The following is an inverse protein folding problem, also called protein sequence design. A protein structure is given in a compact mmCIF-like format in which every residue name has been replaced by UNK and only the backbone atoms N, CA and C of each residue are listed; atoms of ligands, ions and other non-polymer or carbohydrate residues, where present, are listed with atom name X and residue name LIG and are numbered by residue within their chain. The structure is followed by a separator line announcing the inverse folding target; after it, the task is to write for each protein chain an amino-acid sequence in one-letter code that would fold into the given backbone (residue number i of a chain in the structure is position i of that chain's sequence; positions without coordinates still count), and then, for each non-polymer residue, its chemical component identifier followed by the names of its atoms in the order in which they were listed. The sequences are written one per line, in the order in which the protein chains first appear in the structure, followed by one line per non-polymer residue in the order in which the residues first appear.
data_IF_288228295850
#
_entry.id   IF_288228295850
#
_cell.length_a   1.000
_cell.length_b   1.000
_cell.length_c   1.000
_cell.angle_alpha   90.00
_cell.angle_beta   90.00
_cell.angle_gamma   90.00
#
_symmetry.space_group_name_H-M   'P 1'
#
loop_
_entity.id
_entity.type
_entity.pdbx_description
1 polymer ?
#
# COMPACT_ATOMS: atom_id res chain seq x y z
N UNK A 1 15.98 -1.15 7.16
CA UNK A 1 15.84 -0.86 5.78
C UNK A 1 15.27 -2.65 4.93
N UNK A 2 14.37 -2.87 4.90
CA UNK A 2 13.74 -4.07 4.66
C UNK A 2 13.25 -4.60 3.39
N UNK A 3 13.49 -5.37 2.42
CA UNK A 3 12.53 -5.93 0.79
C UNK A 3 11.54 -5.85 1.33
N UNK A 4 10.30 -5.03 0.35
CA UNK A 4 9.07 -5.84 0.78
C UNK A 4 7.88 -6.25 -0.70
N UNK A 5 7.37 -6.90 -0.76
CA UNK A 5 6.31 -6.85 -1.66
C UNK A 5 4.68 -5.96 -1.72
N UNK A 6 4.41 -5.02 -2.25
CA UNK A 6 3.83 -3.88 -1.54
C UNK A 6 2.85 -4.63 -2.89
N UNK A 7 1.26 -4.85 -2.24
CA UNK A 7 0.03 -4.89 -3.02
C UNK A 7 -0.61 -3.44 -3.42
N UNK A 8 -0.58 -3.08 -4.44
CA UNK A 8 -0.68 -1.34 -4.88
C UNK A 8 -2.12 -1.92 -5.66
N UNK A 9 -3.04 -0.53 -5.91
CA UNK A 9 -3.55 -0.24 -6.85
C UNK A 9 -3.35 1.12 -7.46
N UNK A 10 -3.53 1.15 -8.96
CA UNK A 10 -3.35 2.70 -9.49
C UNK A 10 -4.56 3.44 -9.32
N UNK A 11 -4.78 4.60 -8.58
CA UNK A 11 -5.84 5.64 -8.44
C UNK A 11 -5.86 6.58 -9.15
N UNK A 12 -6.63 6.48 -9.83
CA UNK A 12 -6.72 7.89 -11.37
C UNK A 12 -7.54 8.93 -10.18
N UNK A 13 -6.91 10.11 -10.55
CA UNK A 13 -7.61 11.59 -9.85
C UNK A 13 -7.81 12.11 -11.13
N UNK A 14 -8.67 13.34 -11.36
CA UNK A 14 -9.09 14.00 -12.28
C UNK A 14 -7.68 14.68 -13.33
N UNK A 15 -6.49 14.58 -13.02
CA UNK A 15 -5.71 15.25 -13.57
C UNK A 15 -4.24 14.62 -13.37
N UNK A 16 -4.30 12.81 -12.58
CA UNK A 16 -3.31 12.53 -11.80
C UNK A 16 -3.82 10.62 -11.43
N UNK A 17 -2.37 9.87 -12.44
CA UNK A 17 -2.41 8.60 -11.73
C UNK A 17 -1.64 8.22 -10.72
N UNK A 18 -1.98 8.09 -9.49
CA UNK A 18 -0.63 7.51 -8.76
C UNK A 18 -1.17 6.08 -8.29
N UNK A 19 0.03 5.36 -7.61
CA UNK A 19 0.18 4.49 -7.25
C UNK A 19 0.02 4.19 -5.41
N UNK A 20 -0.75 2.87 -5.08
CA UNK A 20 -1.02 3.63 -3.46
C UNK A 20 -1.30 2.05 -3.15
N UNK A 21 -0.96 2.21 -1.77
CA UNK A 21 -1.24 0.91 -1.52
C UNK A 21 -2.76 0.30 -1.76
N UNK A 22 -2.92 -0.78 -1.45
CA UNK A 22 -4.19 -1.21 -1.88
C UNK A 22 -5.40 -0.95 -0.74
N UNK A 23 -4.42 -1.60 0.63
CA UNK A 23 -5.44 -1.32 2.17
C UNK A 23 -4.28 -0.80 2.37
N UNK A 24 -5.30 0.09 3.71
CA UNK A 24 -4.87 0.71 4.84
C UNK A 24 -3.62 0.14 5.80
N UNK A 25 -3.16 1.00 6.16
CA UNK A 25 -2.11 0.64 7.36
C UNK A 25 -3.07 -0.03 8.45
N UNK A 26 -2.32 -0.99 8.98
CA UNK A 26 -2.47 -1.40 10.28
C UNK A 26 -2.70 -0.47 11.71
N UNK A 27 -4.05 -0.03 11.86
CA UNK A 27 -4.27 0.67 13.23
C UNK A 27 -3.42 -0.03 14.28
N UNK A 28 -3.17 1.46 15.72
CA UNK A 28 -2.22 0.20 16.42
C UNK A 28 -1.00 -0.42 16.09
N UNK A 29 -0.51 0.00 15.50
CA UNK A 29 0.73 -0.67 15.15
C UNK A 29 1.72 0.11 16.16
N UNK A 30 3.11 -0.59 15.92
CA UNK A 30 4.17 0.27 17.05
C UNK A 30 5.29 0.11 15.94
N UNK A 31 5.21 0.35 14.90
CA UNK A 31 6.16 0.30 13.64
C UNK A 31 5.75 0.28 12.49
N UNK A 32 6.78 0.86 11.08
CA UNK A 32 6.40 1.05 10.01
C UNK A 32 5.80 -0.73 9.32
N UNK A 33 7.06 -1.32 10.00
CA UNK A 33 6.64 -2.87 9.34
C UNK A 33 5.61 -3.82 9.80
N UNK A 34 5.13 -3.33 11.18
CA UNK A 34 3.55 -3.58 11.61
C UNK A 34 2.57 -3.14 10.71
N UNK A 35 2.55 -1.83 10.75
CA UNK A 35 1.68 -1.09 10.09
C UNK A 35 0.85 -1.64 8.80
N UNK A 36 2.43 -1.84 8.00
CA UNK A 36 2.28 -2.04 6.63
C UNK A 36 2.04 -3.60 6.19
N UNK A 37 1.85 -4.12 7.01
CA UNK A 37 1.76 -5.98 6.76
C UNK A 37 0.00 -6.07 6.50
N UNK A 38 -0.64 -5.13 6.26
CA UNK A 38 -1.64 -5.18 5.61
C UNK A 38 -1.65 -5.47 4.14
N UNK A 39 -0.64 -4.53 3.50
CA UNK A 39 -0.37 -4.40 2.09
C UNK A 39 1.12 -4.91 1.70
N UNK A 40 2.21 -4.61 2.47
CA UNK A 40 3.70 -5.01 2.45
C UNK A 40 4.06 -6.51 2.69
N UNK A 41 4.57 -7.27 2.02
CA UNK A 41 4.58 -8.31 2.66
C UNK A 41 6.18 -8.88 2.20
N UNK A 42 6.77 -10.14 2.98
CA UNK A 42 8.02 -10.52 2.69
C UNK A 42 8.38 -11.31 1.62
N UNK A 43 7.46 -12.14 0.86
CA UNK A 43 7.21 -13.09 -0.39
C UNK A 43 6.50 -12.49 -1.39
N UNK A 44 6.88 -12.65 -2.45
CA UNK A 44 6.48 -12.40 -3.69
C UNK A 44 4.91 -13.15 -3.86
N UNK A 45 5.60 -14.31 -3.29
CA UNK A 45 3.88 -15.53 -4.16
C UNK A 45 3.17 -15.60 -2.84
N UNK A 46 3.53 -14.78 -2.13
CA UNK A 46 1.88 -14.20 -0.74
C UNK A 46 1.37 -13.01 -1.35
N UNK A 47 1.91 -11.86 -1.28
CA UNK A 47 1.85 -10.67 -2.30
C UNK A 47 0.56 -10.92 -3.53
N UNK A 48 1.64 -11.67 -4.29
CA UNK A 48 0.54 -12.36 -5.45
C UNK A 48 -0.64 -13.02 -5.43
N UNK A 49 -0.75 -13.80 -4.16
CA UNK A 49 -1.91 -14.64 -4.17
C UNK A 49 -3.18 -13.36 -3.78
N UNK A 50 -2.62 -12.68 -2.60
CA UNK A 50 -3.76 -12.27 -1.88
C UNK A 50 -3.90 -10.11 -2.93
N UNK A 51 -3.34 -10.19 -3.81
CA UNK A 51 -3.74 -9.74 -5.23
C UNK A 51 -4.34 -10.12 -5.98
N UNK A 52 -4.94 -11.67 -6.12
CA UNK A 52 -5.38 -12.07 -6.98
C UNK A 52 -6.84 -12.47 -6.11
N UNK A 53 -6.95 -12.95 -5.13
CA UNK A 53 -7.88 -12.51 -4.42
C UNK A 53 -8.88 -11.97 -4.81
N UNK A 54 -7.84 -10.24 -4.05
CA UNK A 54 -9.06 -9.33 -4.43
C UNK A 54 -9.32 -8.68 -5.36
N UNK A 55 -8.60 -9.27 -6.66
CA UNK A 55 -8.78 -8.68 -8.17
C UNK A 55 -10.20 -9.66 -8.54
N UNK A 56 -10.11 -10.66 -7.94
CA UNK A 56 -11.21 -11.41 -7.97
C UNK A 56 -12.58 -11.29 -7.56
N UNK A 57 -12.57 -10.62 -5.91
CA UNK A 57 -13.64 -10.11 -5.84
C UNK A 57 -14.04 -8.29 -5.98
N UNK A 58 -13.17 -8.19 -6.53
CA UNK A 58 -13.55 -6.79 -7.41
C UNK A 58 -14.45 -7.02 -8.80
N UNK A 59 -13.88 -7.83 -9.12
CA UNK A 59 -14.51 -8.60 -10.57
C UNK A 59 -15.87 -8.82 -10.34
N UNK A 60 -15.89 -9.75 -9.77
CA UNK A 60 -17.32 -10.07 -8.99
C UNK A 60 -18.04 -9.34 -8.77
N UNK A 61 -17.52 -8.30 -8.06
CA UNK A 61 -18.48 -6.65 -7.39
C UNK A 61 -18.75 -6.03 -8.42
N UNK A 62 -17.78 -6.03 -9.70
CA UNK A 62 -18.60 -5.15 -10.90
C UNK A 62 -19.15 -6.12 -11.57
N UNK A 63 -19.25 -7.59 -12.28
CA UNK A 63 -20.17 -8.14 -12.36
C UNK A 63 -21.41 -8.29 -11.77
N UNK A 64 -21.35 -8.87 -10.88
CA UNK A 64 -23.06 -8.19 -9.82
C UNK A 64 -23.76 -6.86 -9.91
N UNK A 65 -22.78 -6.01 -10.46
CA UNK A 65 -22.84 -4.32 -10.89
C UNK A 65 -22.90 -3.72 -9.44
N UNK A 66 -22.11 -4.11 -8.52
CA UNK A 66 -22.19 -3.36 -7.13
C UNK A 66 -20.55 -2.28 -7.55
N UNK A 67 -20.17 -2.71 -8.57
CA UNK A 67 -19.03 -1.53 -8.89
C UNK A 67 -18.99 -1.13 -10.23
N UNK A 68 -18.89 -0.15 -10.56
CA UNK A 68 -19.25 -0.14 -12.18
C UNK A 68 -17.90 0.01 -13.01
N UNK A 69 -16.32 -0.44 -12.34
CA UNK A 69 -14.91 -0.93 -12.62
C UNK A 69 -14.30 -1.11 -11.43
N UNK A 70 -13.65 -2.50 -12.08
CA UNK A 70 -12.39 -2.55 -10.68
C UNK A 70 -11.35 -2.11 -10.88
N UNK A 71 -10.44 -1.64 -9.82
CA UNK A 71 -8.90 -0.90 -9.80
C UNK A 71 -8.17 -1.63 -10.00
N UNK A 72 -7.11 -1.20 -11.46
CA UNK A 72 -5.88 -1.88 -11.58
C UNK A 72 -5.05 -2.53 -10.09
N UNK A 73 -4.96 -4.10 -9.81
CA UNK A 73 -4.32 -4.19 -8.72
C UNK A 73 -2.77 -5.02 -9.46
N UNK A 74 -1.54 -4.32 -8.81
CA UNK A 74 -0.23 -4.92 -9.10
C UNK A 74 0.43 -5.32 -7.79
N UNK A 75 1.24 -5.62 -7.93
CA UNK A 75 2.64 -5.98 -6.74
C UNK A 75 4.19 -5.48 -7.70
N UNK A 76 4.20 -4.43 -6.85
CA UNK A 76 5.27 -3.90 -6.61
C UNK A 76 6.19 -4.21 -5.23
N UNK A 77 7.36 -4.77 -5.90
CA UNK A 77 8.59 -4.62 -5.13
C UNK A 77 9.58 -3.56 -4.25
N UNK A 78 9.52 -2.94 -3.23
CA UNK A 78 10.14 -2.03 -2.73
C UNK A 78 10.81 -2.18 -1.45
N UNK A 79 11.98 -1.06 -0.76
CA UNK A 79 12.44 -0.97 0.39
C UNK A 79 11.70 0.00 1.04
N UNK A 80 11.21 -0.52 1.90
CA UNK A 80 10.82 -0.30 3.00
C UNK A 80 11.94 1.10 4.14
N UNK A 81 11.85 1.57 4.27
CA UNK A 81 12.92 2.60 4.98
C UNK A 81 12.68 3.06 6.21
N UNK A 82 13.29 3.24 7.60
CA UNK A 82 12.73 3.32 8.72
C UNK A 82 11.79 3.97 9.51
N UNK A 83 11.72 5.03 8.37
CA UNK A 83 11.13 5.96 8.50
C UNK A 83 9.52 6.04 7.86
N UNK A 84 9.31 4.84 7.26
CA UNK A 84 8.04 4.59 6.52
C UNK A 84 7.97 4.81 5.35
N UNK A 85 8.82 5.31 4.72
CA UNK A 85 9.19 5.84 2.88
C UNK A 85 9.32 4.11 2.53
N UNK A 86 8.48 4.00 1.33
CA UNK A 86 8.79 2.97 0.36
C UNK A 86 9.40 3.48 -0.80
N UNK A 87 10.81 3.21 -1.11
CA UNK A 87 11.14 3.54 -2.26
C UNK A 87 11.00 2.06 -3.46
N UNK A 88 10.56 2.32 -4.68
CA UNK A 88 10.02 1.18 -5.24
C UNK A 88 11.44 0.99 -6.50
N UNK A 89 11.76 -0.04 -7.53
CA UNK A 89 12.86 -0.31 -8.25
C UNK A 89 12.60 0.49 -9.35
N UNK A 90 11.38 1.19 -9.40
CA UNK A 90 11.23 2.17 -10.75
C UNK A 90 11.75 3.26 -9.86
N UNK A 91 12.47 3.44 -9.05
CA UNK A 91 12.65 4.93 -8.74
C UNK A 91 11.29 5.98 -7.98
N UNK A 92 10.20 5.17 -8.22
CA UNK A 92 9.34 6.15 -7.49
C UNK A 92 9.58 5.63 -5.84
N UNK A 93 8.73 6.70 -5.40
CA UNK A 93 8.75 7.00 -3.58
C UNK A 93 7.59 7.63 -3.26
N UNK A 94 7.12 6.62 -2.27
CA UNK A 94 5.80 6.71 -1.42
C UNK A 94 6.43 7.10 0.14
N UNK A 95 6.10 8.36 0.24
CA UNK A 95 6.04 8.39 1.68
C UNK A 95 5.21 8.41 2.82
N UNK A 96 5.62 7.64 4.40
CA UNK A 96 4.48 7.42 5.00
C UNK A 96 3.51 8.31 5.17
N UNK A 97 3.36 9.73 4.98
CA UNK A 97 2.56 10.96 5.07
C UNK A 97 1.83 10.68 4.15
N UNK A 98 2.35 10.33 2.67
CA UNK A 98 1.42 10.11 1.84
C UNK A 98 0.43 8.94 1.51
N UNK A 99 0.84 8.18 2.24
CA UNK A 99 0.17 6.67 2.45
C UNK A 99 -1.13 7.34 3.35
N UNK A 100 -0.63 7.33 4.44
CA UNK A 100 -2.01 7.85 5.74
C UNK A 100 -2.40 9.21 5.17
N UNK A 101 -2.16 9.95 4.43
CA UNK A 101 -3.25 11.07 4.06
C UNK A 101 -4.04 10.66 2.96
N UNK A 102 -3.87 9.06 2.10
CA UNK A 102 -4.53 8.92 1.33
C UNK A 102 -5.72 8.14 1.78
N UNK A 103 -5.58 7.59 3.25
CA UNK A 103 -6.57 6.72 3.78
C UNK A 103 -7.08 7.72 4.73
N UNK A 104 -6.73 8.78 5.02
CA UNK A 104 -7.49 10.04 6.21
C UNK A 104 -7.11 9.39 7.15
N UNK A 105 -6.20 8.88 7.29
CA UNK A 105 -5.31 8.81 9.13
C UNK A 105 -4.33 9.54 9.47
N UNK A 106 -3.95 9.46 10.73
CA UNK A 106 -3.53 10.05 11.37
C UNK A 106 -1.93 9.43 11.19
N UNK A 107 -0.83 10.10 11.54
CA UNK A 107 0.48 9.55 10.84
C UNK A 107 0.73 9.06 12.53
N UNK A 108 1.39 7.80 13.03
CA UNK A 108 1.31 7.26 13.97
C UNK A 108 2.51 7.82 15.39
N UNK A 109 2.06 7.77 16.37
CA UNK A 109 3.47 8.36 17.10
C UNK A 109 5.00 7.85 17.23
N UNK A 110 5.26 6.81 16.71
CA UNK A 110 6.64 6.10 16.65
C UNK A 110 7.11 6.95 15.19
N UNK A 111 5.92 7.76 14.15
CA UNK A 111 7.03 7.61 13.20
C UNK A 111 7.64 9.23 13.62
N UNK A 112 7.15 10.19 14.41
CA UNK A 112 7.94 11.02 14.81
C UNK A 112 8.76 10.65 15.80
N UNK A 113 9.65 9.41 16.11
CA UNK A 113 10.75 8.85 16.53
C UNK A 113 11.60 8.25 15.15
N UNK A 114 11.09 7.83 13.93
CA UNK A 114 11.64 7.07 12.98
C UNK A 114 12.37 8.44 12.10
N UNK A 115 11.95 9.44 12.21
CA UNK A 115 12.36 10.78 11.51
C UNK A 115 13.73 11.47 12.48
N UNK A 116 13.88 10.71 13.48
CA UNK A 116 14.85 11.31 14.47
C UNK A 116 14.67 12.66 15.33
N UNK A 117 15.46 13.30 16.30
CA UNK A 117 15.05 14.52 16.48
C UNK A 117 15.93 15.96 15.48
#
# INVERSE_FOLDING_TARGET
MTTKFCVMSKVTFAHEVSILPLWSPFDGASSFEHAYSSFAFDDETQANAEAREEEAELKASVESGQLTDADDIMVMKAILQDDGTLEFEDGAVLTAEQIYSHFGIDLPPFYSIAKGP
#
